data_IF_423603422676
#
_entry.id   IF_423603422676
#
_cell.length_a   1.000
_cell.length_b   1.000
_cell.length_c   1.000
_cell.angle_alpha   90.00
_cell.angle_beta   90.00
_cell.angle_gamma   90.00
#
_symmetry.space_group_name_H-M   'P 1'
#
loop_
_entity.id
_entity.type
_entity.pdbx_description
1 polymer ?
#
# COMPACT_ATOMS: atom_id res chain seq x y z
N UNK A 1 0.40 4.17 -14.45
CA UNK A 1 0.22 2.96 -14.98
C UNK A 1 -1.21 2.22 -14.39
N UNK A 2 -1.83 1.56 -15.43
CA UNK A 2 -2.98 0.57 -15.19
C UNK A 2 -2.63 -0.88 -15.31
N UNK A 3 -2.89 -1.45 -14.80
CA UNK A 3 -2.72 -3.04 -15.16
C UNK A 3 -3.52 -4.21 -14.65
N UNK A 4 -4.08 -5.18 -15.63
CA UNK A 4 -5.81 -6.02 -15.25
C UNK A 4 -4.67 -7.38 -15.01
N UNK A 5 -5.65 -7.79 -14.08
CA UNK A 5 -5.56 -9.07 -13.61
C UNK A 5 -5.15 -10.31 -14.32
N UNK A 6 -3.68 -11.08 -14.68
CA UNK A 6 -3.67 -11.87 -15.61
C UNK A 6 -4.23 -13.12 -14.81
N UNK A 7 -3.90 -12.86 -13.54
CA UNK A 7 -4.88 -14.79 -12.93
C UNK A 7 -5.69 -13.61 -11.61
N UNK A 8 -6.43 -14.08 -11.27
CA UNK A 8 -7.82 -13.84 -10.11
C UNK A 8 -7.72 -15.20 -9.43
N UNK A 9 -7.37 -15.19 -8.09
CA UNK A 9 -7.89 -16.31 -7.43
C UNK A 9 -8.26 -16.31 -5.89
N UNK A 10 -9.34 -16.49 -5.69
CA UNK A 10 -10.18 -16.87 -4.28
C UNK A 10 -9.21 -17.28 -3.35
N UNK A 11 -8.89 -16.83 -2.21
CA UNK A 11 -8.30 -16.96 -1.28
C UNK A 11 -9.05 -18.52 -0.60
N UNK A 12 -10.83 -18.59 -0.81
CA UNK A 12 -11.18 -19.82 -0.45
C UNK A 12 -10.63 -21.11 -1.07
N UNK A 13 -10.72 -20.72 -2.70
CA UNK A 13 -9.87 -22.19 -3.50
C UNK A 13 -8.46 -21.92 -2.91
N UNK A 14 -7.72 -21.13 -2.70
CA UNK A 14 -6.12 -21.64 -1.90
C UNK A 14 -6.28 -22.43 -0.76
N UNK A 15 -7.55 -21.75 0.13
CA UNK A 15 -7.23 -22.66 1.59
C UNK A 15 -7.76 -24.40 1.04
N UNK A 16 -8.81 -24.56 0.30
CA UNK A 16 -9.69 -25.91 0.80
C UNK A 16 -9.00 -26.66 -0.43
N UNK A 17 -8.19 -26.19 -1.48
CA UNK A 17 -7.77 -26.78 -2.24
C UNK A 17 -6.82 -27.69 -2.33
N UNK A 18 -7.05 -28.91 -2.09
CA UNK A 18 -5.48 -30.22 -2.05
C UNK A 18 -4.59 -29.06 -2.80
N UNK A 19 -3.14 -29.33 -3.10
CA UNK A 19 -2.10 -28.47 -2.97
C UNK A 19 -1.96 -28.82 -4.95
N UNK A 20 -2.07 -30.25 -5.19
CA UNK A 20 -1.61 -30.63 -6.20
C UNK A 20 -3.01 -30.34 -7.03
N UNK A 21 -4.22 -30.53 -6.92
CA UNK A 21 -5.31 -29.60 -7.21
C UNK A 21 -5.35 -28.09 -7.99
N UNK A 22 -4.98 -27.57 -6.79
CA UNK A 22 -4.34 -25.92 -7.13
C UNK A 22 -3.38 -25.70 -7.76
N UNK A 23 -2.81 -26.51 -8.21
CA UNK A 23 -1.46 -26.41 -8.99
C UNK A 23 -2.27 -26.45 -10.62
N UNK A 24 -2.69 -28.05 -10.45
CA UNK A 24 -3.19 -28.44 -12.03
C UNK A 24 -4.33 -27.25 -12.80
N UNK A 25 -5.02 -26.64 -11.67
CA UNK A 25 -6.24 -25.58 -12.38
C UNK A 25 -5.07 -24.80 -12.77
N UNK A 26 -4.29 -24.23 -11.74
CA UNK A 26 -3.46 -22.82 -12.45
C UNK A 26 -2.52 -22.70 -13.31
N UNK A 27 -2.19 -24.55 -13.87
CA UNK A 27 -1.56 -24.44 -14.77
C UNK A 27 -2.16 -24.66 -15.93
N UNK A 28 -3.11 -24.93 -15.71
CA UNK A 28 -4.53 -25.19 -17.29
C UNK A 28 -5.26 -23.75 -16.86
N UNK A 29 -5.08 -22.85 -16.20
CA UNK A 29 -5.60 -21.61 -16.19
C UNK A 29 -4.63 -20.75 -16.98
N UNK A 30 -3.24 -20.85 -16.46
CA UNK A 30 -2.17 -20.06 -17.23
C UNK A 30 -2.29 -20.72 -18.67
N UNK A 31 -2.58 -21.34 -19.20
CA UNK A 31 -1.87 -22.59 -20.70
C UNK A 31 -3.06 -21.71 -21.51
N UNK A 32 -4.34 -21.53 -20.66
CA UNK A 32 -5.81 -20.70 -21.75
C UNK A 32 -5.57 -19.22 -21.49
N UNK A 33 -4.30 -18.24 -21.62
CA UNK A 33 -4.38 -17.10 -21.43
C UNK A 33 -3.52 -16.84 -22.95
N UNK A 34 -3.75 -15.52 -23.48
CA UNK A 34 -3.35 -15.31 -24.72
C UNK A 34 -1.56 -15.73 -25.01
N UNK A 35 -1.12 -15.89 -25.73
CA UNK A 35 0.58 -16.48 -25.93
C UNK A 35 1.33 -14.61 -25.45
N UNK A 36 0.90 -14.08 -25.95
CA UNK A 36 1.64 -12.37 -25.07
C UNK A 36 1.65 -12.30 -23.50
N UNK A 37 0.41 -12.43 -22.90
CA UNK A 37 0.18 -12.33 -21.23
C UNK A 37 1.37 -13.76 -20.44
N UNK A 38 1.05 -14.86 -21.33
CA UNK A 38 1.64 -16.20 -20.94
C UNK A 38 3.09 -16.21 -20.66
N UNK A 39 3.97 -15.30 -22.13
CA UNK A 39 5.19 -15.12 -22.02
C UNK A 39 5.50 -13.90 -20.91
N UNK A 40 4.57 -12.88 -20.75
CA UNK A 40 5.10 -11.99 -19.36
C UNK A 40 4.95 -12.66 -18.00
N UNK A 41 4.13 -13.73 -17.79
CA UNK A 41 4.10 -14.96 -16.74
C UNK A 41 4.96 -15.34 -16.46
N UNK A 42 5.62 -16.14 -17.50
CA UNK A 42 6.54 -16.63 -17.67
C UNK A 42 7.92 -16.26 -17.59
N UNK A 43 7.92 -14.77 -17.59
CA UNK A 43 9.04 -14.05 -17.92
C UNK A 43 9.61 -13.23 -16.04
N UNK A 44 8.79 -13.54 -15.56
CA UNK A 44 8.60 -13.31 -14.18
C UNK A 44 9.70 -13.83 -13.14
N UNK A 45 9.87 -13.25 -11.90
CA UNK A 45 10.73 -13.86 -10.97
C UNK A 45 9.76 -15.28 -10.35
N UNK A 46 10.77 -16.06 -10.25
CA UNK A 46 10.36 -17.12 -9.44
C UNK A 46 11.02 -17.35 -8.12
N UNK A 47 10.52 -17.53 -7.25
CA UNK A 47 11.46 -18.01 -5.44
C UNK A 47 12.03 -19.49 -6.09
N UNK A 48 13.27 -19.40 -5.23
CA UNK A 48 14.11 -20.98 -5.60
C UNK A 48 13.27 -22.34 -5.31
N UNK A 49 12.37 -22.08 -4.52
CA UNK A 49 11.70 -23.65 -4.12
C UNK A 49 10.22 -23.22 -4.20
N UNK A 50 9.96 -24.69 -3.99
CA UNK A 50 8.45 -24.69 -4.79
C UNK A 50 8.15 -25.77 -5.84
N UNK A 51 6.73 -25.88 -6.52
CA UNK A 51 6.67 -26.01 -7.35
C UNK A 51 6.84 -25.00 -8.73
N UNK A 52 6.75 -24.84 -9.81
CA UNK A 52 7.12 -23.53 -10.58
C UNK A 52 6.06 -23.04 -10.57
N UNK A 53 4.23 -23.19 -10.42
CA UNK A 53 3.75 -22.53 -10.48
C UNK A 53 3.53 -21.63 -8.78
N UNK A 54 3.93 -21.55 -8.04
CA UNK A 54 3.91 -21.86 -6.49
C UNK A 54 4.87 -20.35 -6.87
N UNK A 55 5.68 -21.11 -7.24
CA UNK A 55 7.23 -20.13 -7.29
C UNK A 55 7.61 -19.19 -8.29
N UNK A 56 6.29 -19.01 -8.69
CA UNK A 56 5.90 -18.13 -9.62
C UNK A 56 5.08 -16.94 -9.10
N UNK A 57 3.94 -17.77 -8.27
CA UNK A 57 2.63 -16.46 -7.63
C UNK A 57 3.44 -15.84 -6.64
N UNK A 58 3.95 -16.52 -5.61
CA UNK A 58 4.07 -16.22 -4.32
C UNK A 58 4.78 -14.76 -4.18
N UNK A 59 6.06 -14.60 -5.09
CA UNK A 59 6.59 -13.19 -5.05
C UNK A 59 5.94 -12.03 -5.87
N UNK A 60 5.27 -12.60 -6.87
CA UNK A 60 4.31 -11.36 -7.91
C UNK A 60 3.06 -11.34 -7.29
N UNK A 61 2.39 -11.77 -6.55
CA UNK A 61 0.98 -11.36 -6.49
C UNK A 61 0.54 -10.65 -5.07
N UNK A 62 -0.50 -9.57 -5.36
CA UNK A 62 -1.48 -8.83 -4.35
C UNK A 62 -2.42 -9.55 -4.32
N UNK A 63 -2.82 -8.92 -2.71
CA UNK A 63 -4.35 -9.28 -2.38
C UNK A 63 -4.77 -8.59 -2.69
N UNK A 64 -6.16 -8.63 -2.93
CA UNK A 64 -7.01 -7.53 -3.96
C UNK A 64 -8.23 -8.30 -2.81
N UNK A 65 -9.37 -7.52 -3.35
CA UNK A 65 -10.54 -7.54 -2.32
C UNK A 65 -11.92 -6.98 -3.49
N UNK A 66 -12.88 -7.93 -3.76
CA UNK A 66 -13.63 -8.31 -5.26
C UNK A 66 -15.21 -8.62 -4.10
N UNK A 67 -16.11 -8.64 -5.29
CA UNK A 67 -17.88 -8.33 -4.86
C UNK A 67 -17.99 -7.88 -3.10
N UNK A 68 -17.31 -6.63 -2.94
CA UNK A 68 -17.54 -6.50 -1.62
C UNK A 68 -16.80 -6.50 -0.56
N UNK A 69 -16.12 -7.70 0.16
CA UNK A 69 -15.29 -8.00 0.46
C UNK A 69 -14.95 -9.53 0.51
N UNK A 70 -14.96 -10.15 -0.65
CA UNK A 70 -14.49 -11.41 -0.92
C UNK A 70 -13.06 -11.47 -1.18
N UNK A 71 -12.01 -11.56 -0.45
CA UNK A 71 -10.41 -11.69 -0.72
C UNK A 71 -9.84 -12.59 -1.57
N UNK A 72 -9.25 -11.95 -2.45
CA UNK A 72 -8.38 -12.58 -3.87
C UNK A 72 -7.20 -12.91 -3.58
N UNK A 73 -6.38 -13.22 -4.40
CA UNK A 73 -5.06 -13.44 -5.10
C UNK A 73 -4.68 -12.26 -6.60
N UNK A 74 -4.09 -12.00 -6.69
CA UNK A 74 -4.40 -11.22 -7.85
C UNK A 74 -2.70 -11.41 -8.69
N UNK A 75 -2.22 -11.83 -9.93
CA UNK A 75 -1.58 -11.49 -10.25
C UNK A 75 -1.41 -10.23 -11.78
N UNK A 76 -1.07 -9.61 -11.76
CA UNK A 76 -0.58 -8.39 -12.66
C UNK A 76 0.38 -8.51 -13.16
N UNK A 77 0.72 -8.66 -14.40
CA UNK A 77 2.13 -9.25 -14.81
C UNK A 77 2.72 -7.97 -15.28
N UNK A 78 2.25 -6.61 -15.52
CA UNK A 78 3.69 -5.79 -15.58
C UNK A 78 3.87 -5.10 -13.69
N UNK A 79 2.59 -5.12 -13.22
CA UNK A 79 2.88 -4.31 -11.50
C UNK A 79 3.67 -5.44 -11.25
N UNK A 80 4.02 -6.74 -11.16
CA UNK A 80 4.50 -7.53 -10.67
C UNK A 80 6.05 -7.66 -10.87
N UNK A 81 6.63 -6.45 -11.75
CA UNK A 81 7.82 -6.46 -12.47
C UNK A 81 8.48 -4.94 -11.62
N UNK A 82 7.46 -4.46 -10.71
CA UNK A 82 8.27 -3.25 -9.83
C UNK A 82 8.60 -3.82 -8.64
N UNK A 83 10.21 -3.21 -8.59
CA UNK A 83 10.83 -3.75 -7.37
C UNK A 83 10.43 -2.88 -5.96
N UNK A 84 10.45 -3.94 -5.13
CA UNK A 84 10.78 -3.48 -3.79
C UNK A 84 11.65 -2.06 -3.34
N UNK A 85 11.47 -1.00 -2.43
CA UNK A 85 12.23 -0.12 -2.17
C UNK A 85 11.48 0.11 -0.76
N UNK A 86 12.38 0.47 0.39
CA UNK A 86 12.35 0.74 1.78
C UNK A 86 11.44 2.50 1.49
N UNK A 87 12.01 3.17 1.04
CA UNK A 87 11.29 4.62 0.44
C UNK A 87 10.72 4.55 -1.46
N UNK A 88 9.96 4.28 -1.10
CA UNK A 88 9.22 3.78 -2.78
C UNK A 88 9.23 5.31 -3.05
N UNK A 89 8.58 5.46 -4.68
CA UNK A 89 8.29 6.35 -5.29
C UNK A 89 7.00 6.73 -5.59
N UNK A 90 6.18 5.34 -5.48
CA UNK A 90 4.88 5.12 -6.39
C UNK A 90 3.92 4.61 -5.41
N UNK A 91 2.82 4.52 -5.22
CA UNK A 91 1.46 3.93 -4.76
C UNK A 91 0.50 2.91 -5.41
N UNK A 92 0.56 1.87 -4.93
CA UNK A 92 -0.59 0.93 -5.45
C UNK A 92 -1.86 1.45 -5.25
N UNK A 93 -3.08 0.96 -5.77
CA UNK A 93 -4.25 0.74 -5.77
C UNK A 93 -5.07 -0.01 -6.60
N UNK A 94 -6.19 -0.52 -6.04
CA UNK A 94 -7.19 -1.44 -6.64
C UNK A 94 -8.35 -0.79 -6.89
N UNK A 95 -8.75 -0.65 -8.40
CA UNK A 95 -9.97 -0.73 -8.88
C UNK A 95 -10.77 -2.15 -8.69
N UNK A 96 -11.71 -1.85 -8.11
CA UNK A 96 -12.84 -3.37 -7.84
C UNK A 96 -13.53 -3.04 -9.05
N UNK A 97 -14.11 -1.87 -9.41
CA UNK A 97 -14.90 -1.63 -10.48
C UNK A 97 -14.90 -1.46 -11.78
N UNK A 98 -13.34 -1.77 -12.40
CA UNK A 98 -12.78 -1.56 -13.22
C UNK A 98 -11.75 -2.84 -13.29
N UNK A 99 -11.77 -3.48 -12.51
CA UNK A 99 -10.98 -4.90 -12.04
C UNK A 99 -9.92 -4.32 -12.67
N UNK A 100 -8.52 -3.41 -12.21
CA UNK A 100 -7.53 -2.96 -12.54
C UNK A 100 -6.51 -3.01 -11.07
N UNK A 101 -5.59 -2.99 -10.99
CA UNK A 101 -4.49 -2.48 -10.02
C UNK A 101 -3.17 -0.93 -10.81
N UNK A 102 -4.14 0.35 -10.22
CA UNK A 102 -3.25 1.32 -10.82
C UNK A 102 -2.77 1.49 -9.39
N UNK A 103 -1.27 2.15 -10.62
CA UNK A 103 -0.14 2.51 -10.36
C UNK A 103 0.49 4.18 -9.90
N UNK A 104 0.48 4.89 -9.00
CA UNK A 104 0.73 6.60 -9.14
C UNK A 104 1.60 6.66 -8.20
N UNK A 105 1.95 7.88 -8.83
CA UNK A 105 3.47 8.54 -8.42
C UNK A 105 3.06 9.36 -7.44
N UNK A 106 4.01 9.24 -5.80
CA UNK A 106 3.91 10.09 -4.72
C UNK A 106 4.29 11.64 -5.30
N UNK A 107 5.60 11.67 -6.45
CA UNK A 107 6.13 12.75 -6.71
C UNK A 107 6.44 12.25 -8.42
N UNK A 108 7.56 13.39 -8.76
CA UNK A 108 7.55 13.49 -10.07
C UNK A 108 8.89 12.22 -10.39
N UNK A 109 8.73 11.76 -11.10
CA UNK A 109 9.78 10.87 -11.40
C UNK A 109 10.75 10.43 -12.82
N UNK A 110 11.88 11.09 -12.49
CA UNK A 110 12.51 11.38 -13.83
C UNK A 110 12.96 10.38 -14.37
N UNK A 111 13.71 10.24 -15.72
CA UNK A 111 13.83 9.49 -16.77
C UNK A 111 14.77 8.92 -16.70
N UNK A 112 15.29 7.45 -16.40
CA UNK A 112 16.06 6.79 -16.28
C UNK A 112 15.92 6.32 -14.48
N UNK A 113 14.95 7.09 -13.76
CA UNK A 113 14.69 6.61 -12.08
C UNK A 113 14.12 5.34 -12.06
N UNK A 114 14.57 4.46 -11.57
CA UNK A 114 13.66 3.04 -11.29
C UNK A 114 12.09 3.91 -10.62
N UNK A 115 11.08 2.69 -11.37
CA UNK A 115 9.97 2.75 -10.35
C UNK A 115 9.74 1.81 -9.36
N UNK A 116 9.65 2.34 -8.25
CA UNK A 116 10.29 1.07 -7.05
C UNK A 116 8.47 1.83 -6.28
N UNK A 117 8.19 0.61 -5.37
CA UNK A 117 6.99 0.21 -4.48
C UNK A 117 7.35 -0.34 -3.39
N UNK A 118 6.61 -0.16 -2.08
CA UNK A 118 7.16 -0.55 -0.95
C UNK A 118 6.10 -1.71 -1.07
N UNK A 119 6.96 -3.22 -0.98
CA UNK A 119 6.04 -4.44 -0.19
C UNK A 119 5.67 -4.59 1.13
N UNK A 120 4.90 -3.99 2.00
CA UNK A 120 4.55 -3.87 2.64
C UNK A 120 4.71 -4.61 4.20
N UNK A 121 6.82 -4.39 4.27
CA UNK A 121 6.99 -4.75 5.79
C UNK A 121 5.88 -4.25 6.81
N UNK A 122 5.69 -5.06 7.89
CA UNK A 122 5.42 -4.47 9.05
C UNK A 122 6.60 -3.96 9.45
N UNK A 123 5.94 -2.96 10.56
CA UNK A 123 7.11 -1.71 11.13
C UNK A 123 8.44 -2.22 12.07
N UNK A 124 8.53 -3.84 11.98
CA UNK A 124 9.11 -4.75 13.08
C UNK A 124 10.07 -5.71 12.26
N UNK A 125 11.67 -4.82 11.50
CA UNK A 125 11.88 -5.57 10.85
C UNK A 125 11.94 -6.31 9.78
N UNK A 126 12.14 -5.07 8.77
CA UNK A 126 11.90 -5.08 7.35
C UNK A 126 12.94 -5.83 6.77
N UNK A 127 14.08 -5.80 6.49
CA UNK A 127 15.33 -6.82 6.43
C UNK A 127 14.49 -8.55 6.80
N UNK A 128 14.30 -8.50 7.96
CA UNK A 128 13.81 -10.20 8.26
C UNK A 128 12.78 -10.62 7.81
N UNK A 129 11.83 -9.72 7.63
CA UNK A 129 10.73 -10.06 6.83
C UNK A 129 10.74 -10.54 4.93
N UNK A 130 11.61 -9.26 4.19
CA UNK A 130 12.19 -9.32 3.29
C UNK A 130 12.43 -10.81 2.68
N UNK A 131 13.42 -10.77 3.84
CA UNK A 131 13.96 -12.43 3.33
C UNK A 131 13.17 -13.66 3.53
N UNK A 132 12.44 -13.67 4.98
CA UNK A 132 11.93 -14.72 5.28
C UNK A 132 10.24 -14.72 4.10
N UNK A 133 10.02 -13.74 3.74
CA UNK A 133 8.40 -13.82 3.08
C UNK A 133 9.49 -13.90 1.54
N UNK A 134 10.10 -12.79 1.07
CA UNK A 134 9.99 -12.21 -0.18
C UNK A 134 11.58 -13.12 -0.55
N UNK A 135 12.52 -13.74 -0.17
CA UNK A 135 13.98 -14.81 -0.57
C UNK A 135 15.20 -13.58 -0.97
N UNK A 136 14.46 -12.33 -0.80
CA UNK A 136 15.77 -11.03 -1.13
C UNK A 136 16.45 -10.32 -0.04
N UNK A 137 17.80 -9.61 -0.34
CA UNK A 137 18.13 -8.84 0.41
C UNK A 137 17.74 -7.64 0.11
N UNK A 138 17.12 -6.32 0.67
CA UNK A 138 16.88 -5.07 0.08
C UNK A 138 17.71 -4.47 -0.34
N UNK A 139 18.71 -4.01 -1.03
CA UNK A 139 19.47 -2.61 -1.81
C UNK A 139 19.40 -1.47 -2.27
N UNK A 140 18.15 -1.48 -1.70
CA UNK A 140 17.55 0.22 -1.84
C UNK A 140 18.82 1.16 -1.12
N UNK A 141 18.63 2.82 -1.49
CA UNK A 141 19.47 3.42 -0.97
C UNK A 141 19.75 3.67 0.71
N UNK A 142 18.73 3.16 1.39
CA UNK A 142 18.28 3.51 2.84
C UNK A 142 19.44 1.96 3.41
N UNK A 143 18.70 0.84 3.06
CA UNK A 143 19.46 -0.36 3.17
C UNK A 143 20.98 -0.57 2.93
N UNK A 144 21.72 -0.01 1.56
CA UNK A 144 22.81 -0.14 1.16
C UNK A 144 23.81 1.58 1.77
N UNK A 145 22.92 1.61 3.00
CA UNK A 145 23.56 2.83 3.40
C UNK A 145 24.12 1.93 5.33
N UNK A 146 24.69 3.66 5.84
CA UNK A 146 25.16 2.87 6.85
C UNK A 146 24.14 2.39 8.37
N UNK A 147 24.63 1.14 8.61
CA UNK A 147 23.72 0.54 9.77
C UNK A 147 23.00 1.74 10.56
N UNK A 148 23.75 2.93 11.33
CA UNK A 148 22.98 3.36 11.86
C UNK A 148 21.46 4.35 10.86
N UNK A 149 21.83 4.79 9.87
CA UNK A 149 20.49 5.09 9.35
C UNK A 149 19.20 4.40 9.16
N UNK A 150 19.95 2.77 9.45
CA UNK A 150 18.85 1.99 9.20
C UNK A 150 18.02 1.61 10.24
N UNK A 151 18.67 1.63 11.89
CA UNK A 151 18.04 1.92 13.01
C UNK A 151 17.25 3.04 13.38
N UNK A 152 17.90 4.08 12.55
CA UNK A 152 17.73 5.13 12.81
C UNK A 152 16.16 5.56 12.06
N UNK A 153 15.66 4.34 10.91
CA UNK A 153 14.66 4.29 10.21
C UNK A 153 13.58 3.91 10.33
N UNK A 154 13.93 2.50 11.36
CA UNK A 154 13.47 1.56 12.06
C UNK A 154 12.67 2.12 13.60
N UNK A 155 13.31 2.86 13.95
CA UNK A 155 13.07 3.63 15.18
C UNK A 155 12.33 4.68 14.92
N UNK A 156 12.13 5.72 13.76
CA UNK A 156 11.12 6.72 13.11
C UNK A 156 9.79 6.08 12.95
N UNK A 157 9.93 4.68 12.23
CA UNK A 157 8.80 3.81 11.84
C UNK A 157 8.62 2.84 13.07
N UNK A 158 8.39 2.52 13.83
CA UNK A 158 8.13 2.18 15.22
C UNK A 158 7.87 3.33 16.26
N UNK A 159 8.02 4.48 16.14
CA UNK A 159 7.60 5.69 16.66
C UNK A 159 6.03 6.25 15.91
N UNK A 160 6.36 6.14 14.81
CA UNK A 160 4.74 6.60 14.03
C UNK A 160 3.91 5.81 13.86
N UNK A 161 4.15 4.34 13.88
CA UNK A 161 2.92 3.06 14.29
C UNK A 161 2.26 3.37 15.46
N UNK A 162 3.21 3.58 16.66
CA UNK A 162 3.03 3.80 18.00
C UNK A 162 2.38 4.98 18.42
N UNK A 163 2.23 6.38 17.49
CA UNK A 163 1.56 7.50 17.24
C UNK A 163 0.51 7.41 17.30
N UNK A 164 0.25 6.84 15.66
CA UNK A 164 -1.45 6.27 15.48
C UNK A 164 -1.98 5.61 16.38
N UNK A 165 -1.84 4.82 17.04
CA UNK A 165 -2.35 4.10 17.98
C UNK A 165 -2.34 5.15 19.71
N UNK A 166 -1.63 6.10 19.82
CA UNK A 166 -1.82 6.77 20.70
C UNK A 166 -2.45 7.92 20.36
N UNK A 167 -2.87 8.76 19.13
CA UNK A 167 -3.50 9.73 18.32
C UNK A 167 -5.28 8.90 18.46
N UNK A 168 -5.29 7.56 18.13
CA UNK A 168 -6.61 6.97 18.35
C UNK A 168 -7.11 7.55 19.91
N UNK A 169 -6.21 6.68 20.32
CA UNK A 169 -6.85 6.74 21.83
C UNK A 169 -6.93 8.36 22.57
N UNK A 170 -6.30 8.96 22.51
CA UNK A 170 -6.38 10.65 22.97
C UNK A 170 -7.62 11.44 22.26
N UNK A 171 -7.89 10.70 21.25
CA UNK A 171 -9.31 11.19 20.21
C UNK A 171 -10.27 10.59 20.77
N UNK A 172 -10.29 9.47 21.38
CA UNK A 172 -11.59 8.60 21.59
C UNK A 172 -11.85 9.51 23.15
N UNK A 173 -10.77 9.81 24.28
CA UNK A 173 -10.63 10.38 25.41
C UNK A 173 -11.05 11.95 25.35
N UNK A 174 -10.87 12.74 24.08
CA UNK A 174 -11.05 14.11 23.88
C UNK A 174 -9.93 14.54 24.15
N UNK A 175 -8.96 13.73 24.06
CA UNK A 175 -7.67 14.85 24.59
C UNK A 175 -6.90 15.52 22.94
N UNK A 176 -7.92 16.08 22.39
CA UNK A 176 -8.08 16.38 20.83
C UNK A 176 -6.39 17.68 20.69
N UNK A 177 -6.00 18.15 21.73
CA UNK A 177 -4.98 19.18 21.57
C UNK A 177 -3.52 17.73 21.53
N UNK A 178 -3.71 17.28 22.22
CA UNK A 178 -2.99 16.25 22.20
C UNK A 178 -2.60 15.34 20.99
N UNK A 179 -3.57 15.28 20.85
CA UNK A 179 -3.54 14.19 19.42
C UNK A 179 -3.06 14.91 18.13
N UNK A 180 -3.76 16.62 17.93
CA UNK A 180 -3.01 17.22 16.90
C UNK A 180 -1.59 17.35 16.92
N UNK A 181 -0.73 17.42 18.40
CA UNK A 181 0.53 17.68 18.15
C UNK A 181 0.76 16.22 17.98
N UNK A 182 0.75 14.97 18.29
CA UNK A 182 1.63 14.09 17.97
C UNK A 182 1.29 13.57 16.85
N UNK A 183 0.15 13.88 16.14
CA UNK A 183 -0.45 14.30 14.40
C UNK A 183 0.57 14.50 13.91
N UNK A 184 1.11 15.96 14.43
CA UNK A 184 2.38 16.88 13.78
C UNK A 184 3.70 15.84 14.03
N UNK A 185 3.92 15.46 15.38
CA UNK A 185 4.74 14.59 15.11
C UNK A 185 5.43 13.55 14.47
N UNK A 186 3.97 13.06 14.03
CA UNK A 186 3.78 12.02 13.12
C UNK A 186 4.56 11.81 11.79
N UNK A 187 4.39 13.45 10.98
CA UNK A 187 4.69 13.69 9.89
C UNK A 187 6.08 14.37 9.85
N UNK A 188 6.93 14.58 11.25
CA UNK A 188 8.38 15.20 11.26
C UNK A 188 8.94 13.95 11.15
N UNK A 189 8.58 12.85 11.73
CA UNK A 189 9.36 11.17 11.66
C UNK A 189 9.23 10.59 10.31
N UNK A 190 8.09 10.86 9.40
CA UNK A 190 7.57 10.67 8.32
C UNK A 190 8.36 11.33 7.16
N UNK A 191 8.89 12.89 7.64
CA UNK A 191 9.97 13.51 6.43
C UNK A 191 10.88 12.90 7.23
N UNK A 192 11.84 12.78 8.10
CA UNK A 192 13.19 12.42 8.43
C UNK A 192 13.42 10.87 8.02
N UNK A 193 12.07 10.06 8.07
CA UNK A 193 12.31 8.71 7.27
C UNK A 193 12.42 8.84 5.38
N UNK A 194 12.20 10.15 5.27
CA UNK A 194 11.75 10.20 3.71
C UNK A 194 10.80 9.15 3.24
N UNK A 195 9.81 9.35 4.13
CA UNK A 195 8.28 8.24 3.56
C UNK A 195 7.21 9.55 4.60
N UNK A 196 6.90 10.51 3.98
CA UNK A 196 6.00 11.38 4.30
C UNK A 196 4.99 10.42 4.24
N UNK A 197 4.08 10.81 5.20
CA UNK A 197 2.60 9.90 5.54
C UNK A 197 1.78 9.91 3.94
N UNK A 198 1.08 9.14 4.31
CA UNK A 198 0.11 9.47 2.84
C UNK A 198 -0.77 10.13 3.19
N UNK A 199 -0.54 11.57 2.50
CA UNK A 199 -1.24 13.02 2.58
C UNK A 199 -2.10 13.33 2.80
N UNK A 200 -3.24 12.55 2.06
CA UNK A 200 -4.68 12.23 2.04
C UNK A 200 -5.34 12.03 3.47
N UNK A 201 -4.59 10.75 4.29
CA UNK A 201 -4.70 10.14 5.79
C UNK A 201 -4.32 11.31 6.57
N UNK A 202 -3.18 11.89 6.76
CA UNK A 202 -3.02 12.60 7.50
C UNK A 202 -3.85 14.26 7.56
N UNK A 203 -4.02 14.83 6.55
CA UNK A 203 -5.14 15.76 6.22
C UNK A 203 -6.42 15.35 6.77
N UNK A 204 -6.90 14.33 6.76
CA UNK A 204 -7.75 13.37 7.59
C UNK A 204 -8.03 13.43 8.95
N UNK A 205 -7.08 12.79 9.21
CA UNK A 205 -7.17 12.83 10.42
C UNK A 205 -6.90 14.35 11.80
N UNK A 206 -6.38 15.48 11.05
CA UNK A 206 -6.16 16.37 11.40
C UNK A 206 -7.74 17.28 11.17
N UNK A 207 -8.09 16.98 10.10
CA UNK A 207 -9.67 17.74 10.22
C UNK A 207 -10.29 16.93 11.24
N UNK A 208 -10.26 15.98 11.47
CA UNK A 208 -11.46 15.34 12.20
C UNK A 208 -11.17 15.71 13.34
N UNK A 209 -9.99 16.02 13.90
CA UNK A 209 -9.51 16.39 15.26
C UNK A 209 -9.77 18.45 15.37
N UNK A 210 -9.67 19.26 14.47
CA UNK A 210 -9.98 19.90 14.29
C UNK A 210 -11.44 20.47 14.87
N UNK A 211 -12.10 19.60 14.06
CA UNK A 211 -14.13 19.56 14.21
C UNK A 211 -14.38 19.32 15.32
N UNK A 212 -13.85 18.21 15.96
CA UNK A 212 -13.85 17.73 17.33
C UNK A 212 -13.94 18.68 18.16
N UNK A 213 -12.79 19.66 18.40
CA UNK A 213 -12.49 20.86 18.94
C UNK A 213 -12.82 22.41 18.64
N UNK A 214 -14.43 22.41 17.37
CA UNK A 214 -15.24 23.38 17.19
C UNK A 214 -14.29 24.54 16.30
N UNK A 215 -12.86 24.14 16.29
CA UNK A 215 -12.31 24.75 14.86
C UNK A 215 -12.49 24.25 13.77
N UNK A 216 -14.02 25.30 13.21
CA UNK A 216 -14.70 24.93 11.84
C UNK A 216 -13.61 25.56 10.74
N UNK A 217 -12.34 26.56 10.88
CA UNK A 217 -11.66 26.61 9.91
C UNK A 217 -10.39 26.11 9.44
N UNK A 218 -9.56 25.23 10.93
CA UNK A 218 -9.27 24.74 10.31
C UNK A 218 -9.37 23.39 10.24
N UNK A 219 -10.63 22.96 10.20
CA UNK A 219 -11.23 21.56 9.93
C UNK A 219 -11.64 21.58 8.51
N UNK A 220 -12.46 22.62 8.29
CA UNK A 220 -12.68 22.65 6.77
C UNK A 220 -11.04 23.06 5.94
N UNK A 221 -9.71 23.62 6.07
CA UNK A 221 -9.12 23.78 5.37
C UNK A 221 -8.33 22.49 5.10
N UNK A 222 -8.13 21.77 6.47
CA UNK A 222 -7.37 20.38 6.46
C UNK A 222 -8.29 19.16 5.16
N UNK A 223 -9.99 19.42 5.58
CA UNK A 223 -10.50 18.21 4.69
C UNK A 223 -11.00 18.32 3.77
N UNK A 224 -10.31 19.94 3.00
CA UNK A 224 -10.11 20.50 1.13
C UNK A 224 -8.67 19.65 1.14
N UNK A 225 -7.58 19.83 1.98
CA UNK A 225 -6.56 19.10 1.25
C UNK A 225 -6.78 17.68 1.31
N UNK A 226 -7.65 17.37 2.17
CA UNK A 226 -7.46 15.64 2.43
C UNK A 226 -8.38 14.63 0.59
N UNK A 227 -9.66 16.11 0.90
CA UNK A 227 -10.40 15.31 -0.56
C UNK A 227 -9.11 15.66 -1.87
N UNK A 228 -8.82 16.95 -2.13
CA UNK A 228 -8.11 17.30 -3.07
C UNK A 228 -6.42 15.84 -3.25
N UNK A 229 -6.08 15.00 -2.06
CA UNK A 229 -4.90 14.61 -2.00
C UNK A 229 -5.72 13.12 -2.26
N UNK A 230 -6.93 12.78 -1.86
CA UNK A 230 -7.73 11.52 -2.17
C UNK A 230 -8.17 11.58 -3.49
N UNK A 231 -8.75 12.81 -4.18
CA UNK A 231 -8.97 12.94 -5.82
C UNK A 231 -7.85 12.48 -6.51
N UNK A 232 -6.64 12.54 -6.41
CA UNK A 232 -5.51 12.26 -6.78
C UNK A 232 -4.81 10.89 -6.86
N UNK A 233 -5.12 10.00 -5.36
CA UNK A 233 -4.07 8.70 -4.96
C UNK A 233 -5.75 8.07 -5.04
N UNK A 234 -6.87 8.32 -4.39
CA UNK A 234 -8.35 7.17 -5.04
C UNK A 234 -8.65 7.10 -6.48
N UNK A 235 -8.75 5.85 -6.38
CA UNK A 235 -9.29 5.11 -7.69
C UNK A 235 -10.94 5.63 -7.78
N UNK A 236 -11.48 4.86 -8.98
CA UNK A 236 -13.07 5.45 -9.24
C UNK A 236 -14.05 5.12 -8.55
N UNK A 237 -13.84 4.50 -7.52
CA UNK A 237 -14.51 3.37 -6.19
C UNK A 237 -13.77 3.68 -4.63
N UNK A 238 -13.25 4.45 -4.75
CA UNK A 238 -12.25 4.97 -3.48
C UNK A 238 -13.07 5.28 -2.49
N UNK A 239 -13.63 4.50 -1.43
CA UNK A 239 -14.29 4.74 -0.19
C UNK A 239 -13.84 6.09 0.36
N UNK A 240 -12.29 5.98 0.39
CA UNK A 240 -11.75 7.52 1.08
C UNK A 240 -12.10 8.47 0.41
N UNK A 241 -12.44 8.90 -0.96
CA UNK A 241 -12.88 9.94 -1.51
C UNK A 241 -13.87 10.30 -1.53
N UNK A 242 -15.24 9.11 -1.00
CA UNK A 242 -16.25 9.60 -0.88
C UNK A 242 -16.39 10.32 0.50
N UNK A 243 -15.64 9.28 1.53
CA UNK A 243 -15.61 9.60 2.90
C UNK A 243 -15.57 11.41 3.19
N UNK A 244 -14.28 11.71 2.61
CA UNK A 244 -13.67 13.06 2.58
C UNK A 244 -14.72 13.90 1.73
N UNK A 245 -15.29 14.17 0.78
CA UNK A 245 -16.31 14.55 0.37
C UNK A 245 -17.44 14.71 1.45
N UNK A 246 -18.17 13.79 1.40
CA UNK A 246 -18.97 13.63 2.80
C UNK A 246 -18.72 14.76 3.98
N UNK A 247 -17.60 14.78 4.74
CA UNK A 247 -16.89 15.34 5.79
C UNK A 247 -16.73 16.80 5.36
N UNK A 248 -16.19 17.23 4.10
CA UNK A 248 -16.70 18.74 3.45
C UNK A 248 -17.35 19.24 3.76
N UNK A 249 -18.79 18.29 2.72
CA UNK A 249 -19.64 18.92 2.97
C UNK A 249 -20.34 19.54 4.05
N UNK A 250 -20.15 18.23 5.02
CA UNK A 250 -20.81 18.05 6.40
C UNK A 250 -20.54 19.98 7.17
N UNK A 251 -19.36 20.49 6.99
CA UNK A 251 -18.67 21.40 7.74
C UNK A 251 -18.72 22.36 6.84
N UNK A 252 -19.00 22.78 5.43
CA UNK A 252 -19.38 23.97 5.17
C UNK A 252 -20.88 24.10 4.59
N UNK A 253 -21.79 23.51 5.72
CA UNK A 253 -23.37 23.47 6.13
C UNK A 253 -23.57 24.50 7.24
#
# INVERSE_FOLDING_TARGET
MTDVPALLIGIAFLADAKPHHRRRFLKQAISQLPEETRSKLYSLHRSSAGHEVDAMLGPNSHTVTVAGEDVHVGLFAEVARINHSCRPNVYFRFSERRLTMEVVAYHAIEPGEEIVMSCKPPAEVRRKYLKDHWGFDCACSLCRGPQTAVDESESWRRKIKSLKGTIASAKAEGFYRDAIAMTKEWLMFAEWDRQPPFMPEYYSELAELYFLMGDTVNATRYARMSLDGWARFGSVDDEQVEKARLFLHRLEQ
#
